data_IF_372000730370
#
_entry.id   IF_372000730370
#
_cell.length_a   1.000
_cell.length_b   1.000
_cell.length_c   1.000
_cell.angle_alpha   90.00
_cell.angle_beta   90.00
_cell.angle_gamma   90.00
#
_symmetry.space_group_name_H-M   'P 1'
#
loop_
_entity.id
_entity.type
_entity.pdbx_description
1 polymer ?
#
# COMPACT_ATOMS: atom_id res chain seq x y z
N UNK A 1 5.66 6.09 -13.36
CA UNK A 1 6.10 5.10 -13.29
C UNK A 1 7.91 5.63 -13.15
N UNK A 2 8.73 6.44 -13.10
CA UNK A 2 9.70 6.65 -12.91
C UNK A 2 10.59 6.20 -11.19
N UNK A 3 9.44 6.20 -10.64
CA UNK A 3 9.83 6.69 -8.90
C UNK A 3 10.19 5.37 -8.45
N UNK A 4 10.17 4.20 -8.54
CA UNK A 4 10.40 3.04 -8.09
C UNK A 4 11.90 2.84 -8.23
N UNK A 5 12.76 2.87 -9.35
CA UNK A 5 14.02 2.51 -9.29
C UNK A 5 15.03 3.54 -8.11
N UNK A 6 14.62 4.56 -7.57
CA UNK A 6 15.17 5.38 -6.18
C UNK A 6 15.21 4.60 -5.18
N UNK A 7 14.50 3.52 -4.95
CA UNK A 7 14.22 3.22 -3.76
C UNK A 7 15.11 1.75 -3.70
N UNK A 8 15.25 1.15 -4.65
CA UNK A 8 16.16 -0.10 -4.99
C UNK A 8 17.46 0.49 -3.99
N UNK A 9 18.37 1.53 -4.95
CA UNK A 9 19.36 2.45 -4.23
C UNK A 9 19.42 2.74 -3.31
N UNK A 10 18.25 3.45 -2.82
CA UNK A 10 18.76 3.70 -1.15
C UNK A 10 18.63 2.00 -0.41
N UNK A 11 17.98 1.05 -0.51
CA UNK A 11 18.33 -0.02 0.16
C UNK A 11 19.63 -0.70 -0.14
N UNK A 12 20.19 -0.66 -1.38
CA UNK A 12 21.28 -0.96 -1.96
C UNK A 12 22.46 -0.54 -1.24
N UNK A 13 22.39 0.69 -0.94
CA UNK A 13 23.05 1.98 -0.74
C UNK A 13 23.09 1.34 1.23
N UNK A 14 22.36 1.60 1.81
CA UNK A 14 22.00 1.08 2.98
C UNK A 14 22.79 0.04 3.41
N UNK A 15 22.61 -1.22 2.33
CA UNK A 15 23.18 -2.49 2.72
C UNK A 15 24.48 -2.66 2.62
N UNK A 16 24.86 -2.00 1.50
CA UNK A 16 26.50 -1.66 0.76
C UNK A 16 27.28 -1.28 1.85
N UNK A 17 26.93 0.10 2.96
CA UNK A 17 27.45 0.46 3.96
C UNK A 17 27.75 -0.60 5.30
N UNK A 18 27.04 -1.74 5.02
CA UNK A 18 27.13 -2.70 6.63
C UNK A 18 28.46 -3.61 6.62
N UNK A 19 29.19 -3.86 5.41
CA UNK A 19 30.17 -4.76 5.12
C UNK A 19 31.59 -4.50 5.39
N UNK A 20 31.89 -3.07 6.64
CA UNK A 20 33.37 -3.67 6.80
C UNK A 20 33.24 -3.18 8.63
N UNK A 21 34.17 -4.02 9.06
CA UNK A 21 34.25 -4.20 10.74
C UNK A 21 34.96 -3.25 11.44
N UNK A 22 34.47 -3.13 12.49
CA UNK A 22 34.86 -2.71 13.64
C UNK A 22 35.88 -1.81 13.56
N UNK A 23 36.04 -0.68 13.35
CA UNK A 23 37.11 0.36 14.23
C UNK A 23 35.64 1.03 14.65
N UNK A 24 35.77 1.65 15.96
CA UNK A 24 35.16 3.05 16.50
C UNK A 24 35.57 4.07 16.03
N UNK A 25 35.42 4.38 14.51
CA UNK A 25 35.53 5.45 13.98
C UNK A 25 34.41 6.51 14.11
N UNK A 26 34.41 7.53 14.59
CA UNK A 26 33.64 8.81 14.49
C UNK A 26 33.11 8.71 13.24
N UNK A 27 32.25 8.51 12.61
CA UNK A 27 32.15 8.71 10.87
C UNK A 27 31.67 9.74 10.94
N UNK A 28 32.53 10.71 10.64
CA UNK A 28 31.96 12.22 10.10
C UNK A 28 30.56 11.97 9.31
N UNK A 29 29.37 12.37 9.25
CA UNK A 29 28.47 12.44 8.68
C UNK A 29 28.35 13.70 8.00
N UNK A 30 28.01 12.94 6.61
CA UNK A 30 27.60 14.08 5.37
C UNK A 30 26.51 14.72 5.59
N UNK A 31 26.74 15.93 5.78
CA UNK A 31 25.14 16.90 5.77
C UNK A 31 24.73 17.01 4.68
N UNK A 32 23.65 16.82 3.91
CA UNK A 32 22.72 17.75 3.35
C UNK A 32 21.91 18.22 3.20
N UNK A 33 21.58 19.44 2.30
CA UNK A 33 20.09 20.67 3.09
C UNK A 33 19.48 20.06 1.08
N UNK A 34 18.03 19.97 1.28
CA UNK A 34 16.93 19.51 0.22
C UNK A 34 17.31 21.18 -0.45
N UNK A 35 16.78 21.01 -1.97
CA UNK A 35 16.20 22.03 -2.20
C UNK A 35 15.57 23.23 -2.19
N UNK A 36 14.28 22.23 -1.55
CA UNK A 36 13.74 23.65 -0.49
C UNK A 36 14.01 24.29 0.71
N UNK A 37 15.46 23.64 1.08
CA UNK A 37 16.07 24.23 2.35
C UNK A 37 15.00 23.80 3.93
N UNK A 38 14.06 22.69 3.58
CA UNK A 38 13.39 22.11 4.57
C UNK A 38 13.40 20.87 5.01
N UNK A 39 14.41 20.02 4.30
CA UNK A 39 14.98 19.16 5.36
C UNK A 39 16.38 18.68 4.95
N UNK A 40 17.04 18.79 5.97
CA UNK A 40 18.30 18.40 6.31
C UNK A 40 18.80 16.95 6.99
N UNK A 41 19.59 16.39 5.82
CA UNK A 41 19.75 14.82 5.74
C UNK A 41 21.51 14.63 6.77
N UNK A 42 21.50 14.73 7.87
CA UNK A 42 22.78 13.51 8.06
C UNK A 42 22.90 12.00 8.27
N UNK A 43 24.09 11.87 6.99
CA UNK A 43 23.87 10.20 6.58
C UNK A 43 25.70 10.13 6.32
N UNK A 44 26.22 8.47 6.17
CA UNK A 44 27.04 7.96 6.14
C UNK A 44 28.25 8.50 4.90
N UNK A 45 27.26 8.61 4.03
CA UNK A 45 27.73 9.22 2.71
C UNK A 45 26.58 10.13 1.78
N UNK A 46 27.20 10.79 0.82
CA UNK A 46 26.50 11.61 0.19
C UNK A 46 25.83 11.35 -0.95
N UNK A 47 25.30 10.07 -1.44
CA UNK A 47 24.69 9.83 -1.69
C UNK A 47 23.64 9.32 -1.54
N UNK A 48 23.43 8.82 0.08
CA UNK A 48 22.00 8.21 0.66
C UNK A 48 21.49 10.00 1.04
N UNK A 49 22.36 10.49 1.17
CA UNK A 49 21.74 12.02 1.87
C UNK A 49 20.94 12.57 0.71
N UNK A 50 21.65 12.82 -0.14
CA UNK A 50 20.94 13.96 -1.51
C UNK A 50 19.98 12.37 -1.77
N UNK A 51 19.81 11.67 -1.75
CA UNK A 51 18.61 10.45 -2.51
C UNK A 51 17.15 10.80 -1.04
N UNK A 52 17.85 10.72 0.20
CA UNK A 52 16.97 10.61 0.93
C UNK A 52 15.99 12.47 1.48
N UNK A 53 16.92 13.04 0.87
CA UNK A 53 15.96 14.61 0.64
C UNK A 53 15.78 14.74 -0.91
N UNK A 54 15.92 13.59 -1.85
CA UNK A 54 14.92 14.29 -3.53
C UNK A 54 13.21 13.30 -2.85
N UNK A 55 13.77 12.17 -1.91
CA UNK A 55 12.86 11.12 -1.50
C UNK A 55 11.50 11.92 -0.76
N UNK A 56 12.16 12.78 0.72
CA UNK A 56 11.13 13.37 1.12
C UNK A 56 10.45 14.67 0.94
N UNK A 57 11.36 15.51 -0.44
CA UNK A 57 11.23 16.73 -0.98
C UNK A 57 9.22 15.84 -2.07
N UNK A 58 9.83 14.89 -2.96
CA UNK A 58 8.67 14.23 -3.16
C UNK A 58 7.38 13.98 -2.49
N UNK A 59 7.56 13.12 -1.21
CA UNK A 59 6.54 12.76 -0.52
C UNK A 59 5.80 14.42 -0.05
N UNK A 60 6.42 15.30 0.34
CA UNK A 60 6.35 16.51 0.57
C UNK A 60 4.85 16.99 -0.36
N UNK A 61 5.56 16.95 -1.64
CA UNK A 61 4.95 17.37 -2.90
C UNK A 61 3.79 16.93 -2.78
N UNK A 62 3.73 15.62 -2.69
CA UNK A 62 2.45 14.36 -3.01
C UNK A 62 1.54 14.40 -1.63
N UNK A 63 1.80 14.86 -0.23
CA UNK A 63 1.43 15.51 0.39
C UNK A 63 0.41 17.02 0.27
N UNK A 64 1.09 17.83 -0.08
CA UNK A 64 0.37 19.47 -0.10
C UNK A 64 -0.63 18.78 -1.69
N UNK A 65 -0.10 18.43 -3.06
CA UNK A 65 -1.45 17.97 -3.75
C UNK A 65 -2.49 17.25 -3.10
N UNK A 66 -2.34 15.84 -1.95
CA UNK A 66 -3.08 15.25 -1.61
C UNK A 66 -3.91 16.36 -0.64
N UNK A 67 -3.49 16.99 0.33
CA UNK A 67 -4.37 18.06 1.34
C UNK A 67 -4.63 19.41 0.12
N UNK A 68 -4.46 19.53 -0.64
CA UNK A 68 -4.91 20.50 -1.25
C UNK A 68 -4.15 22.25 -0.85
N UNK A 69 -3.22 22.49 -0.55
CA UNK A 69 -2.37 22.97 0.98
C UNK A 69 -1.16 23.80 0.42
N UNK A 70 -1.28 25.40 -0.03
CA UNK A 70 0.36 26.14 -0.49
C UNK A 70 1.38 25.34 0.80
N UNK A 71 2.10 25.58 0.04
CA UNK A 71 3.60 25.17 0.95
C UNK A 71 4.05 26.60 1.40
N UNK A 72 3.48 26.38 3.60
CA UNK A 72 4.05 27.48 4.05
C UNK A 72 4.58 27.07 4.86
N UNK A 73 5.81 26.19 4.61
CA UNK A 73 6.56 25.01 5.61
C UNK A 73 7.39 26.68 6.48
N UNK A 74 7.46 26.32 7.78
CA UNK A 74 8.36 27.31 8.54
C UNK A 74 9.46 26.41 9.33
N UNK A 75 9.51 25.35 9.64
CA UNK A 75 10.36 24.31 10.84
C UNK A 75 10.87 23.50 9.84
N UNK A 76 12.00 22.98 10.49
CA UNK A 76 13.34 21.66 9.66
C UNK A 76 13.11 20.68 9.90
N UNK A 77 12.61 19.86 9.05
CA UNK A 77 12.95 18.25 9.52
C UNK A 77 13.99 18.08 9.51
N UNK A 78 14.87 17.38 10.37
CA UNK A 78 15.93 16.59 10.10
C UNK A 78 15.96 15.36 10.35
N UNK A 79 16.68 14.33 8.99
CA UNK A 79 16.83 13.45 8.92
C UNK A 79 18.39 12.37 9.40
N UNK A 80 18.45 11.88 10.63
CA UNK A 80 19.71 11.08 11.01
C UNK A 80 19.78 9.46 10.55
N UNK A 81 20.69 9.56 10.14
CA UNK A 81 21.05 7.61 9.81
C UNK A 81 22.32 7.66 11.32
N UNK A 82 22.24 6.66 11.88
CA UNK A 82 22.75 6.21 12.97
C UNK A 82 22.96 4.46 12.56
N UNK A 83 24.10 4.06 13.05
CA UNK A 83 24.46 2.49 13.43
C UNK A 83 23.85 1.97 14.38
N UNK A 84 23.21 1.10 13.91
CA UNK A 84 22.65 -0.16 15.11
C UNK A 84 23.70 -0.56 16.33
N UNK A 85 24.08 0.26 17.20
CA UNK A 85 25.15 -0.30 18.19
C UNK A 85 24.85 0.62 19.34
N UNK A 86 25.54 -0.31 20.70
CA UNK A 86 25.66 0.52 21.98
C UNK A 86 24.23 0.52 22.40
N UNK A 87 23.65 1.77 22.39
CA UNK A 87 22.45 1.97 23.19
C UNK A 87 21.30 2.10 22.54
N UNK A 88 22.07 1.73 21.41
CA UNK A 88 20.92 1.72 20.37
C UNK A 88 20.57 0.37 19.45
N UNK A 89 21.04 -0.58 20.21
CA UNK A 89 21.07 -1.91 19.83
C UNK A 89 19.47 -2.52 19.76
N UNK A 90 18.21 -1.69 20.61
CA UNK A 90 16.71 -2.30 20.66
C UNK A 90 16.27 -1.02 20.26
N UNK A 91 16.59 -0.04 19.69
CA UNK A 91 15.83 0.62 19.17
C UNK A 91 15.21 0.83 18.16
N UNK A 92 14.17 1.34 17.86
CA UNK A 92 13.15 1.22 17.00
C UNK A 92 14.02 1.05 15.64
N UNK A 93 13.54 0.61 14.70
CA UNK A 93 14.24 1.56 13.22
C UNK A 93 14.30 2.95 12.65
N UNK A 94 12.82 3.33 12.95
CA UNK A 94 12.49 4.27 13.00
C UNK A 94 12.45 5.34 14.35
N UNK A 95 12.67 6.44 14.35
CA UNK A 95 12.00 7.24 15.52
C UNK A 95 12.21 8.83 15.60
N UNK A 96 10.83 9.58 15.65
CA UNK A 96 10.21 10.51 15.07
C UNK A 96 10.63 11.41 16.50
N UNK A 97 10.90 12.13 16.76
CA UNK A 97 11.77 13.83 17.71
C UNK A 97 11.07 14.85 17.33
N UNK A 98 10.18 15.55 18.58
CA UNK A 98 10.75 16.97 18.21
C UNK A 98 11.48 17.43 19.47
N UNK A 99 12.08 18.41 18.66
CA UNK A 99 12.78 19.30 19.62
C UNK A 99 12.00 20.75 19.85
N UNK A 100 12.37 21.65 20.86
CA UNK A 100 12.05 22.88 20.96
C UNK A 100 13.26 23.35 20.84
N UNK A 101 13.86 24.45 19.59
CA UNK A 101 14.90 25.13 19.67
C UNK A 101 14.51 26.63 19.56
N UNK A 102 14.56 27.28 20.59
CA UNK A 102 13.87 28.73 20.95
C UNK A 102 14.43 29.54 19.63
N UNK A 103 13.50 30.57 18.44
CA UNK A 103 12.23 29.97 18.80
C UNK A 103 11.29 29.13 18.10
N UNK A 104 12.08 27.64 17.46
CA UNK A 104 11.52 27.34 16.64
C UNK A 104 11.80 25.88 16.84
N UNK A 105 10.76 24.99 16.40
CA UNK A 105 10.58 23.44 16.41
C UNK A 105 11.67 22.80 15.89
N UNK A 106 12.12 21.64 15.91
CA UNK A 106 13.16 21.00 14.99
C UNK A 106 12.23 19.55 15.04
N UNK A 107 12.19 19.01 13.70
CA UNK A 107 11.64 17.95 14.17
C UNK A 107 12.62 17.07 13.12
N UNK A 108 13.08 15.81 13.94
CA UNK A 108 13.61 14.68 13.75
C UNK A 108 13.44 13.48 13.54
N UNK A 109 13.51 13.02 12.39
CA UNK A 109 13.50 11.37 12.45
C UNK A 109 14.91 11.07 12.37
N UNK A 110 15.19 9.67 13.05
CA UNK A 110 16.44 9.01 13.12
C UNK A 110 15.82 7.46 12.50
N UNK A 111 16.83 7.35 11.53
CA UNK A 111 17.06 6.03 11.12
C UNK A 111 18.37 5.14 11.93
N UNK A 112 17.29 3.55 12.57
CA UNK A 112 18.67 2.87 13.26
C UNK A 112 18.76 1.74 12.21
N UNK A 113 20.00 2.03 11.58
CA UNK A 113 20.10 1.09 10.50
C UNK A 113 21.54 -0.37 10.75
N UNK A 114 21.45 -1.05 10.35
CA UNK A 114 20.28 -2.27 9.70
C UNK A 114 18.86 -2.69 10.90
N UNK A 115 17.89 -2.74 10.40
CA UNK A 115 17.21 -3.49 9.02
C UNK A 115 16.75 -1.72 8.53
N UNK A 116 17.06 -1.57 7.19
CA UNK A 116 16.07 -1.23 6.92
C UNK A 116 14.68 -1.17 6.91
N UNK A 117 14.06 0.19 7.11
CA UNK A 117 12.82 0.47 7.07
C UNK A 117 11.99 0.34 5.70
N UNK A 118 10.86 -0.62 5.85
CA UNK A 118 10.05 -0.71 4.44
C UNK A 118 9.81 0.63 3.90
N UNK A 119 9.01 0.56 2.68
CA UNK A 119 8.32 2.10 2.15
C UNK A 119 7.49 2.42 3.10
N UNK A 120 6.63 1.67 3.12
CA UNK A 120 5.15 1.89 4.14
C UNK A 120 6.03 2.86 5.06
N UNK A 121 6.61 1.73 6.18
CA UNK A 121 6.97 2.72 7.24
C UNK A 121 7.95 4.18 6.85
N UNK A 122 8.70 4.09 6.17
CA UNK A 122 9.57 5.65 5.93
C UNK A 122 8.30 6.34 5.50
N UNK A 123 7.29 6.49 4.90
CA UNK A 123 6.19 7.15 4.17
C UNK A 123 5.58 7.96 4.93
N UNK A 124 5.52 6.69 5.92
CA UNK A 124 3.89 7.05 7.71
C UNK A 124 4.94 7.99 8.24
N UNK A 125 6.21 7.66 8.69
CA UNK A 125 7.19 8.35 9.71
C UNK A 125 6.96 9.66 8.92
N UNK A 126 7.67 10.11 7.33
CA UNK A 126 7.43 11.16 7.18
C UNK A 126 6.58 12.18 7.09
N UNK A 127 4.98 11.25 6.36
CA UNK A 127 3.77 12.03 6.24
C UNK A 127 3.37 12.81 7.93
N UNK A 128 3.66 11.90 8.57
CA UNK A 128 3.83 12.13 10.57
C UNK A 128 4.40 13.12 10.54
N UNK A 129 5.61 13.67 10.57
CA UNK A 129 5.74 14.79 10.38
C UNK A 129 5.94 15.97 9.92
N UNK A 130 5.38 15.76 8.69
CA UNK A 130 4.53 16.36 7.63
C UNK A 130 3.63 17.11 8.35
N UNK A 131 2.57 16.35 8.75
CA UNK A 131 1.45 16.58 9.83
C UNK A 131 2.00 17.21 11.23
N UNK A 132 2.72 17.38 11.75
CA UNK A 132 3.24 17.49 12.86
C UNK A 132 3.40 18.92 12.63
N UNK A 133 4.80 19.12 11.65
CA UNK A 133 4.33 20.62 11.12
C UNK A 133 3.35 21.60 11.56
N UNK A 134 2.98 21.19 10.22
CA UNK A 134 1.37 21.78 9.60
C UNK A 134 0.48 22.06 10.91
N UNK A 135 0.22 21.14 12.10
CA UNK A 135 -0.49 21.14 13.11
C UNK A 135 0.03 22.08 14.00
N UNK A 136 1.89 22.12 14.43
CA UNK A 136 2.22 23.48 15.50
C UNK A 136 2.57 24.49 14.58
N UNK A 137 2.64 24.69 12.93
CA UNK A 137 2.99 25.97 12.63
C UNK A 137 2.70 27.66 13.21
N UNK A 138 1.26 27.61 13.39
CA UNK A 138 1.02 28.87 14.01
C UNK A 138 0.79 28.67 15.42
N UNK A 139 0.93 27.58 16.74
CA UNK A 139 0.48 27.75 17.93
C UNK A 139 1.86 28.56 18.21
N UNK A 140 1.22 29.64 19.12
CA UNK A 140 1.97 29.83 20.27
C UNK A 140 2.77 29.35 21.22
N UNK A 141 3.75 29.73 20.67
CA UNK A 141 5.36 29.16 21.65
C UNK A 141 5.75 29.55 23.05
N UNK A 142 5.10 29.33 23.97
CA UNK A 142 5.67 29.85 25.40
C UNK A 142 7.32 29.78 25.44
N UNK A 143 8.23 31.04 26.16
CA UNK A 143 10.02 30.91 26.21
C UNK A 143 9.90 29.60 27.73
N UNK A 144 9.19 30.09 28.26
CA UNK A 144 9.35 29.57 30.17
C UNK A 144 8.99 28.02 30.12
N UNK A 145 8.24 27.64 29.21
CA UNK A 145 7.41 26.23 28.93
C UNK A 145 8.17 25.41 28.24
N UNK A 146 8.34 24.02 28.65
CA UNK A 146 9.05 22.89 27.03
C UNK A 146 7.37 22.72 26.73
N UNK A 147 7.48 22.64 24.98
CA UNK A 147 6.62 22.98 24.09
C UNK A 147 5.91 21.60 24.15
N UNK A 148 4.82 20.92 23.96
CA UNK A 148 4.46 19.79 23.85
C UNK A 148 3.73 19.54 22.57
N UNK A 149 4.61 18.95 21.30
CA UNK A 149 3.75 18.89 19.85
C UNK A 149 2.43 18.48 20.16
N UNK A 150 1.22 19.08 19.00
CA UNK A 150 0.25 17.75 18.93
C UNK A 150 0.67 16.27 18.24
N UNK A 151 -0.09 15.56 18.80
CA UNK A 151 -0.04 14.45 19.01
C UNK A 151 -0.70 13.83 17.79
N UNK A 152 -0.13 13.81 16.93
CA UNK A 152 -0.68 13.73 15.23
C UNK A 152 -1.32 12.10 15.34
N UNK A 153 -2.37 11.89 15.30
CA UNK A 153 -3.13 10.50 15.29
C UNK A 153 -2.33 9.44 14.29
N UNK A 154 -2.14 7.80 14.90
CA UNK A 154 -0.88 7.34 14.19
C UNK A 154 -1.79 6.90 12.76
N UNK A 155 -3.33 6.71 12.94
CA UNK A 155 -4.56 6.14 11.47
C UNK A 155 -4.41 7.82 10.52
N UNK A 156 -3.96 8.86 11.07
CA UNK A 156 -3.98 10.06 9.93
C UNK A 156 -2.74 10.05 9.29
N UNK A 157 -1.59 9.49 9.42
CA UNK A 157 -0.27 9.80 9.35
C UNK A 157 -0.87 8.30 8.46
N UNK A 158 -0.28 7.40 8.87
CA UNK A 158 -0.92 6.06 7.82
C UNK A 158 -2.01 6.04 6.89
N UNK A 159 -3.00 6.63 7.11
CA UNK A 159 -4.37 6.70 6.08
C UNK A 159 -3.60 7.95 4.56
N UNK A 160 -3.10 8.67 5.02
CA UNK A 160 -2.31 9.78 4.43
C UNK A 160 -1.12 9.11 3.61
N UNK A 161 -0.50 8.09 4.54
CA UNK A 161 1.13 7.85 3.55
C UNK A 161 0.37 6.67 2.65
N UNK A 162 -0.59 5.41 3.12
CA UNK A 162 -1.41 4.57 1.95
C UNK A 162 -1.65 5.58 0.57
N UNK A 163 -2.50 6.86 1.02
CA UNK A 163 -2.52 7.29 -0.30
C UNK A 163 -1.58 7.94 -1.31
N UNK A 164 -0.60 8.16 -0.35
CA UNK A 164 0.60 8.74 -1.32
C UNK A 164 1.17 7.55 -2.22
N UNK A 165 1.15 6.53 -1.58
CA UNK A 165 1.71 5.10 -1.85
C UNK A 165 1.10 4.92 -3.30
N UNK A 166 -0.27 5.17 -3.57
CA UNK A 166 -0.93 4.53 -4.94
C UNK A 166 -1.30 3.10 -4.70
N UNK A 167 -1.66 2.78 -3.85
CA UNK A 167 -1.78 1.54 -4.03
C UNK A 167 -3.46 0.69 -3.50
N UNK A 168 -5.07 1.70 -3.77
CA UNK A 168 -5.92 1.43 -3.68
C UNK A 168 -6.36 0.13 -3.83
N UNK A 169 -6.32 -0.57 -5.13
CA UNK A 169 -6.43 -1.99 -5.64
C UNK A 169 -5.89 -2.77 -3.84
N UNK A 170 -4.79 -2.77 -3.87
CA UNK A 170 -4.34 -3.72 -2.47
C UNK A 170 -4.77 -3.77 -1.45
N UNK A 171 -5.13 -2.24 -1.17
CA UNK A 171 -5.67 -2.04 0.34
C UNK A 171 -7.41 -2.46 0.30
N UNK A 172 -7.69 -2.22 -0.96
CA UNK A 172 -9.16 -2.68 -0.89
C UNK A 172 -9.26 -4.43 -0.68
N UNK A 173 -8.11 -5.10 -0.94
CA UNK A 173 -8.22 -6.44 -1.57
C UNK A 173 -8.06 -6.96 0.14
N UNK A 174 -7.04 -6.03 0.89
CA UNK A 174 -7.20 -6.27 2.41
C UNK A 174 -7.91 -6.13 3.21
N UNK A 175 -9.06 -5.06 3.38
CA UNK A 175 -10.05 -4.96 4.00
C UNK A 175 -11.17 -5.71 3.49
N UNK A 176 -11.31 -6.49 2.33
CA UNK A 176 -12.43 -7.09 2.04
C UNK A 176 -12.13 -8.88 2.64
N UNK A 177 -10.63 -9.18 2.35
CA UNK A 177 -10.96 -10.62 3.45
C UNK A 177 -10.41 -10.87 4.67
N UNK A 178 -10.89 -9.61 5.21
CA UNK A 178 -10.70 -9.25 6.58
C UNK A 178 -12.14 -9.47 6.61
N UNK A 179 -13.03 -9.44 6.26
CA UNK A 179 -14.28 -9.13 6.55
C UNK A 179 -15.01 -10.83 6.25
N UNK A 180 -14.29 -11.77 5.93
CA UNK A 180 -14.47 -12.95 5.76
C UNK A 180 -14.54 -13.92 6.80
N UNK A 181 -13.65 -13.11 8.16
CA UNK A 181 -13.24 -14.47 9.02
C UNK A 181 -13.24 -13.80 10.83
N UNK A 182 -13.45 -12.50 10.83
CA UNK A 182 -13.09 -11.47 11.83
C UNK A 182 -14.47 -10.70 11.87
N UNK A 183 -14.53 -10.15 13.01
CA UNK A 183 -15.46 -9.14 13.63
C UNK A 183 -14.94 -8.03 12.85
N UNK A 184 -15.46 -7.03 12.57
CA UNK A 184 -15.08 -5.88 11.70
C UNK A 184 -14.76 -4.89 12.90
N UNK A 185 -13.60 -3.99 12.94
CA UNK A 185 -12.89 -3.09 12.80
C UNK A 185 -13.62 -1.90 13.28
N UNK A 186 -14.12 -1.35 14.53
CA UNK A 186 -14.99 -0.05 14.39
C UNK A 186 -14.15 1.04 14.18
N UNK A 187 -14.85 2.08 14.07
CA UNK A 187 -13.49 3.16 13.63
C UNK A 187 -13.13 3.98 14.95
N UNK A 188 -14.10 3.93 16.18
CA UNK A 188 -13.15 4.18 17.53
C UNK A 188 -12.01 3.32 17.84
N UNK A 189 -12.00 1.73 17.80
CA UNK A 189 -10.88 0.81 17.86
C UNK A 189 -9.76 1.38 16.64
N UNK A 190 -9.82 1.70 15.72
CA UNK A 190 -8.99 2.26 15.08
C UNK A 190 -8.28 3.55 15.06
N UNK A 191 -8.73 4.43 15.86
CA UNK A 191 -8.27 5.63 15.52
C UNK A 191 -8.02 5.53 17.07
N UNK A 192 -7.78 4.60 17.89
CA UNK A 192 -7.56 4.51 19.35
C UNK A 192 -6.13 4.08 19.18
N UNK A 193 -5.64 3.22 18.32
CA UNK A 193 -4.43 2.78 18.03
C UNK A 193 -3.40 3.55 18.60
N UNK A 194 -2.55 3.15 18.54
CA UNK A 194 -1.42 4.49 19.40
C UNK A 194 0.12 3.94 18.49
N UNK A 195 0.31 2.83 18.42
CA UNK A 195 1.47 2.18 17.42
C UNK A 195 1.02 0.82 16.77
N UNK A 196 1.90 1.31 15.34
CA UNK A 196 1.06 0.39 14.30
C UNK A 196 1.44 -0.84 14.64
N UNK A 197 0.86 -2.04 14.54
CA UNK A 197 0.48 -3.76 14.92
C UNK A 197 1.90 -4.13 14.47
N UNK A 198 2.54 -5.12 15.30
CA UNK A 198 3.81 -5.90 14.95
C UNK A 198 3.53 -6.56 14.33
N UNK A 199 2.75 -7.65 14.75
CA UNK A 199 2.32 -8.34 13.28
C UNK A 199 1.95 -7.97 11.64
N UNK A 200 2.49 -8.72 10.86
CA UNK A 200 2.48 -8.36 9.35
C UNK A 200 0.82 -8.45 8.90
N UNK A 201 0.15 -9.17 9.42
CA UNK A 201 -0.94 -9.68 8.88
C UNK A 201 -1.96 -8.01 9.63
N UNK A 202 -2.38 -8.22 10.56
CA UNK A 202 -2.35 -7.05 11.54
C UNK A 202 -2.25 -5.38 10.93
N UNK A 203 -1.00 -5.49 10.71
CA UNK A 203 -0.26 -4.21 10.37
C UNK A 203 -1.40 -3.75 8.57
N UNK A 204 -0.89 -5.17 7.83
CA UNK A 204 -1.81 -4.69 6.82
C UNK A 204 -3.45 -4.61 6.50
N UNK A 205 -4.36 -5.08 7.86
CA UNK A 205 -5.03 -4.41 7.92
C UNK A 205 -5.36 -3.38 8.57
N UNK A 206 -4.40 -2.66 9.26
CA UNK A 206 -4.75 -1.54 10.18
C UNK A 206 -4.35 -0.62 9.22
N UNK A 207 -3.27 -0.66 8.32
CA UNK A 207 -2.78 0.64 6.88
C UNK A 207 -3.85 0.36 6.04
N UNK A 208 -4.90 -0.42 6.02
CA UNK A 208 -6.18 -0.45 4.59
C UNK A 208 -6.99 -0.11 5.32
N UNK A 209 -7.33 0.02 6.76
CA UNK A 209 -8.56 0.17 7.49
C UNK A 209 -8.19 1.89 7.87
N UNK A 210 -6.91 2.39 8.06
CA UNK A 210 -6.32 3.79 8.01
C UNK A 210 -6.64 4.57 6.53
N UNK A 211 -6.30 4.23 5.60
CA UNK A 211 -6.32 4.24 4.24
C UNK A 211 -7.94 4.37 3.75
N UNK A 212 -8.86 3.80 4.20
CA UNK A 212 -9.97 4.18 3.55
C UNK A 212 -11.09 4.98 4.70
N UNK A 213 -10.57 5.26 6.00
CA UNK A 213 -10.94 5.99 6.86
C UNK A 213 -10.75 7.80 6.35
N UNK A 214 -9.42 7.57 5.88
CA UNK A 214 -8.97 9.08 5.28
C UNK A 214 -9.48 9.14 4.03
N UNK A 215 -9.30 8.15 3.10
CA UNK A 215 -9.95 8.39 2.02
C UNK A 215 -11.82 8.89 1.99
N UNK A 216 -12.46 8.49 3.43
CA UNK A 216 -13.58 8.27 3.01
C UNK A 216 -14.03 10.01 3.97
N UNK A 217 -13.45 10.14 5.02
CA UNK A 217 -13.35 11.75 5.45
C UNK A 217 -13.52 12.76 4.23
N UNK A 218 -12.15 12.15 3.32
CA UNK A 218 -11.71 13.07 2.37
C UNK A 218 -12.77 13.35 1.35
N UNK A 219 -13.50 12.15 0.95
CA UNK A 219 -15.09 12.66 0.58
C UNK A 219 -15.93 13.17 1.40
N UNK A 220 -15.86 13.74 2.12
CA UNK A 220 -17.30 14.61 2.49
C UNK A 220 -17.43 15.89 2.12
N UNK A 221 -18.49 16.44 2.05
CA UNK A 221 -17.96 17.31 1.39
C UNK A 221 -17.35 18.66 2.09
N UNK A 222 -16.40 19.46 1.34
CA UNK A 222 -15.37 19.82 2.03
C UNK A 222 -14.21 18.79 2.48
N UNK A 223 -14.12 17.95 2.45
CA UNK A 223 -13.45 16.72 2.95
C UNK A 223 -12.14 17.70 3.50
N UNK A 224 -11.28 17.90 2.03
CA UNK A 224 -9.81 18.05 2.29
C UNK A 224 -9.74 19.75 3.20
N UNK A 225 -10.41 20.74 2.93
CA UNK A 225 -10.61 21.45 3.97
C UNK A 225 -10.55 21.42 5.81
N UNK A 226 -11.52 19.95 5.65
CA UNK A 226 -12.07 19.64 6.97
C UNK A 226 -10.59 18.90 7.87
N UNK A 227 -9.86 18.13 6.62
CA UNK A 227 -8.58 17.41 7.68
C UNK A 227 -7.72 18.66 7.54
N UNK A 228 -7.64 20.03 6.59
CA UNK A 228 -6.55 20.85 7.18
C UNK A 228 -6.87 21.42 8.20
N UNK A 229 -8.39 21.85 8.59
CA UNK A 229 -8.62 22.21 9.57
C UNK A 229 -8.28 21.23 11.04
N UNK A 230 -8.86 20.02 10.92
CA UNK A 230 -8.06 19.28 11.93
C UNK A 230 -7.02 19.14 12.48
N UNK A 231 -6.09 18.98 11.50
CA UNK A 231 -4.56 19.59 12.04
C UNK A 231 -4.56 20.80 12.78
N UNK A 232 -5.39 21.42 12.45
CA UNK A 232 -5.07 23.03 13.10
C UNK A 232 -5.42 23.05 14.29
N UNK A 233 -6.67 22.22 14.47
CA UNK A 233 -7.49 22.15 15.80
C UNK A 233 -6.68 21.26 16.82
N UNK A 234 -5.72 19.91 15.90
CA UNK A 234 -4.90 19.24 17.02
C UNK A 234 -3.74 20.40 17.58
N UNK A 235 -3.21 21.17 16.47
CA UNK A 235 -2.36 22.54 17.17
C UNK A 235 -3.01 23.04 18.12
N UNK A 236 -4.45 23.54 18.36
CA UNK A 236 -4.94 24.14 19.35
C UNK A 236 -4.94 23.64 20.43
N UNK A 237 -6.18 22.23 20.67
CA UNK A 237 -6.40 21.93 21.15
C UNK A 237 -5.59 20.84 22.04
N UNK A 238 -4.73 20.56 21.70
CA UNK A 238 -3.72 19.33 21.60
C UNK A 238 -4.13 17.80 22.38
N UNK A 239 -5.43 17.94 21.98
CA UNK A 239 -6.27 16.62 22.10
C UNK A 239 -7.36 16.10 21.05
N UNK A 240 -6.60 15.12 20.62
CA UNK A 240 -7.79 14.67 19.13
C UNK A 240 -9.11 14.37 19.65
N UNK A 241 -9.33 14.08 20.86
CA UNK A 241 -11.23 13.73 20.91
C UNK A 241 -11.43 15.76 20.06
N UNK A 242 -11.59 16.59 20.82
CA UNK A 242 -11.47 18.23 20.80
C UNK A 242 -11.39 18.40 19.57
N UNK A 243 -10.48 18.33 18.70
CA UNK A 243 -10.53 18.52 17.46
C UNK A 243 -11.13 17.58 16.61
N UNK A 244 -11.04 16.26 16.48
CA UNK A 244 -12.28 15.64 15.71
C UNK A 244 -13.71 16.36 16.26
N UNK A 245 -14.32 16.99 17.04
CA UNK A 245 -15.12 16.84 17.12
C UNK A 245 -15.67 18.33 16.84
N UNK A 246 -14.80 18.81 17.10
CA UNK A 246 -14.99 20.58 16.68
C UNK A 246 -15.05 20.65 14.68
N UNK A 247 -14.65 19.81 14.44
CA UNK A 247 -14.09 20.03 12.43
C UNK A 247 -15.64 18.82 12.07
N UNK A 248 -15.84 17.70 12.73
CA UNK A 248 -16.70 16.57 12.39
C UNK A 248 -18.33 16.32 13.13
N UNK A 249 -18.08 17.35 14.04
CA UNK A 249 -19.01 16.80 14.91
C UNK A 249 -20.81 17.37 14.40
N UNK A 250 -20.49 18.14 13.28
CA UNK A 250 -21.70 18.33 12.47
C UNK A 250 -22.06 17.12 11.52
N UNK A 251 -21.39 16.17 11.10
CA UNK A 251 -21.48 15.28 10.28
C UNK A 251 -21.70 13.76 11.28
N UNK A 252 -21.04 13.89 12.42
CA UNK A 252 -20.72 12.79 13.54
C UNK A 252 -21.09 13.50 14.89
N UNK A 253 -22.09 13.47 14.94
CA UNK A 253 -23.08 13.98 16.15
C UNK A 253 -22.81 13.12 17.59
N UNK A 254 -22.23 12.23 17.28
CA UNK A 254 -22.28 10.96 18.70
C UNK A 254 -21.18 9.74 17.84
N UNK A 255 -20.75 9.02 19.02
CA UNK A 255 -20.21 7.76 18.23
C UNK A 255 -20.92 6.78 17.18
N UNK A 256 -22.28 6.47 17.63
CA UNK A 256 -23.23 5.55 16.71
C UNK A 256 -23.31 6.49 15.51
N UNK A 257 -23.34 7.40 15.26
CA UNK A 257 -23.66 8.21 13.66
C UNK A 257 -22.16 8.16 13.03
N UNK A 258 -20.85 8.07 13.61
CA UNK A 258 -19.76 7.42 13.28
C UNK A 258 -19.41 6.40 12.83
N UNK A 259 -19.71 5.35 13.16
CA UNK A 259 -19.60 4.14 13.41
C UNK A 259 -20.87 3.83 11.74
N UNK A 260 -21.66 4.13 12.07
CA UNK A 260 -22.87 3.96 10.88
C UNK A 260 -21.65 3.91 9.48
N UNK A 261 -21.44 5.25 9.37
CA UNK A 261 -21.31 6.06 8.42
C UNK A 261 -19.42 4.98 8.09
N UNK A 262 -18.79 4.93 8.96
CA UNK A 262 -17.65 4.14 8.79
C UNK A 262 -18.28 1.99 8.67
N UNK A 263 -19.22 2.34 8.79
CA UNK A 263 -19.63 0.84 8.35
C UNK A 263 -20.32 0.64 6.94
N UNK A 264 -20.91 1.76 6.75
CA UNK A 264 -21.46 2.19 5.36
C UNK A 264 -19.54 2.36 4.62
N UNK A 265 -18.77 2.95 4.83
CA UNK A 265 -17.66 3.24 4.04
C UNK A 265 -17.31 1.39 3.52
N UNK A 266 -17.33 0.66 4.47
CA UNK A 266 -16.11 -0.79 4.61
C UNK A 266 -17.40 -1.52 3.91
N UNK A 267 -18.53 -1.33 3.92
CA UNK A 267 -19.80 -1.90 2.83
C UNK A 267 -19.40 -1.62 1.36
N UNK A 268 -19.14 -0.19 1.19
CA UNK A 268 -18.83 0.31 -0.34
C UNK A 268 -17.33 0.15 -0.44
N UNK A 269 -16.72 -0.41 -0.17
CA UNK A 269 -15.54 -1.02 -0.48
C UNK A 269 -15.64 -2.27 -1.01
N UNK A 270 -16.28 -3.19 -0.48
CA UNK A 270 -16.58 -4.13 -0.43
C UNK A 270 -17.49 -4.18 -1.91
N UNK A 271 -18.58 -3.39 -1.98
CA UNK A 271 -19.27 -3.63 -3.06
C UNK A 271 -18.30 -3.13 -4.39
N UNK A 272 -17.36 -1.61 -4.45
CA UNK A 272 -16.79 -1.45 -5.27
C UNK A 272 -15.40 -2.73 -5.50
N UNK A 273 -14.97 -3.53 -4.90
CA UNK A 273 -14.12 -4.48 -5.06
C UNK A 273 -14.52 -5.50 -5.82
N UNK A 274 -15.89 -6.02 -5.39
CA UNK A 274 -17.07 -7.19 -6.21
C UNK A 274 -17.06 -6.58 -7.20
N UNK A 275 -17.67 -5.49 -8.06
CA UNK A 275 -17.61 -4.85 -9.18
C UNK A 275 -16.62 -4.66 -9.99
N UNK A 276 -15.31 -4.50 -9.68
CA UNK A 276 -13.99 -4.58 -10.16
C UNK A 276 -13.70 -5.78 -10.53
N UNK A 277 -14.24 -6.55 -10.95
CA UNK A 277 -13.82 -8.17 -11.81
C UNK A 277 -13.03 -7.17 -13.30
N UNK A 278 -11.52 -7.28 -12.86
CA UNK A 278 -10.99 -6.82 -13.63
C UNK A 278 -11.49 -7.49 -14.97
N UNK A 279 -11.32 -6.79 -16.50
CA UNK A 279 -11.35 -7.50 -17.81
C UNK A 279 -10.55 -8.56 -17.45
N UNK A 280 -10.18 -9.68 -18.85
CA UNK A 280 -9.33 -10.31 -18.99
C UNK A 280 -8.06 -9.61 -19.49
N UNK A 281 -7.90 -8.57 -20.24
CA UNK A 281 -6.77 -8.00 -20.47
C UNK A 281 -6.21 -7.08 -19.66
N UNK A 282 -6.73 -6.46 -18.44
CA UNK A 282 -6.41 -5.72 -17.04
C UNK A 282 -6.16 -7.15 -16.66
N UNK A 283 -6.35 -8.50 -16.22
CA UNK A 283 -6.13 -9.54 -15.30
C UNK A 283 -4.57 -9.48 -16.14
N UNK A 284 -4.32 -9.61 -17.45
CA UNK A 284 -3.42 -10.01 -18.08
C UNK A 284 -2.11 -9.29 -17.93
N UNK A 285 -2.51 -7.89 -18.06
CA UNK A 285 -1.44 -6.74 -17.94
C UNK A 285 -1.08 -6.97 -16.29
N UNK A 286 -1.83 -6.77 -15.77
CA UNK A 286 -1.60 -6.83 -14.33
C UNK A 286 -0.79 -8.07 -13.66
N UNK A 287 -0.85 -8.95 -14.33
CA UNK A 287 -0.20 -10.18 -14.14
C UNK A 287 1.14 -9.92 -14.43
N UNK A 288 1.33 -9.50 -15.80
CA UNK A 288 2.53 -9.34 -16.52
C UNK A 288 3.25 -8.14 -15.27
N UNK A 289 3.05 -7.11 -15.23
CA UNK A 289 3.64 -6.42 -14.08
C UNK A 289 4.07 -6.96 -12.91
N UNK A 290 3.23 -7.72 -12.64
CA UNK A 290 3.76 -8.47 -11.37
C UNK A 290 4.78 -9.46 -11.14
N UNK A 291 4.94 -9.89 -12.66
CA UNK A 291 5.81 -10.92 -12.99
C UNK A 291 7.24 -10.51 -13.45
N UNK A 292 6.84 -9.27 -13.44
CA UNK A 292 8.24 -8.72 -14.26
C UNK A 292 8.89 -8.05 -13.05
N UNK A 293 10.68 -8.55 -13.58
CA UNK A 293 11.84 -8.38 -12.66
C UNK A 293 11.88 -7.00 -13.52
N UNK A 294 12.30 -5.82 -12.03
CA UNK A 294 12.86 -4.39 -12.50
C UNK A 294 14.02 -4.16 -11.95
N UNK A 295 14.78 -5.42 -11.45
CA UNK A 295 16.18 -5.16 -11.20
C UNK A 295 17.33 -6.09 -12.22
N UNK A 296 18.11 -5.58 -12.36
CA UNK A 296 19.41 -5.43 -13.24
C UNK A 296 19.66 -7.51 -12.74
N UNK A 297 19.89 -8.03 -13.31
CA UNK A 297 20.04 -8.70 -15.07
C UNK A 297 18.19 -8.89 -15.74
N UNK A 298 17.52 -8.19 -14.93
CA UNK A 298 16.28 -8.81 -15.52
C UNK A 298 15.94 -9.57 -15.83
N UNK A 299 15.82 -10.89 -14.94
CA UNK A 299 15.43 -11.93 -14.95
C UNK A 299 14.03 -12.16 -15.23
N UNK A 300 13.75 -13.28 -16.09
CA UNK A 300 12.62 -14.49 -16.45
C UNK A 300 12.04 -14.78 -15.09
N UNK A 301 10.72 -14.93 -14.86
CA UNK A 301 10.25 -15.24 -13.58
C UNK A 301 10.80 -16.65 -13.64
N UNK A 302 10.23 -17.42 -14.76
CA UNK A 302 11.26 -18.78 -14.29
C UNK A 302 12.97 -19.34 -14.09
N UNK A 303 13.71 -17.67 -14.39
CA UNK A 303 14.92 -17.86 -13.93
C UNK A 303 15.51 -17.71 -12.79
N UNK A 304 14.30 -17.11 -11.66
CA UNK A 304 14.04 -16.52 -10.46
C UNK A 304 15.26 -17.27 -9.31
N UNK A 305 15.27 -18.44 -9.14
CA UNK A 305 15.78 -19.56 -8.78
C UNK A 305 17.23 -19.46 -8.93
N UNK A 306 18.08 -19.14 -10.17
CA UNK A 306 19.67 -18.84 -10.19
C UNK A 306 19.81 -17.54 -9.07
N UNK A 307 19.18 -16.80 -8.77
CA UNK A 307 19.22 -15.29 -8.16
C UNK A 307 18.76 -15.62 -6.29
N UNK A 308 18.76 -16.74 -5.78
CA UNK A 308 18.21 -17.18 -5.01
C UNK A 308 18.72 -16.74 -3.69
N UNK A 309 20.04 -16.64 -3.58
CA UNK A 309 20.87 -15.68 -2.68
C UNK A 309 21.37 -13.99 -3.03
N UNK A 310 20.91 -13.67 -4.07
CA UNK A 310 20.26 -12.28 -4.04
C UNK A 310 19.86 -11.49 -2.90
N UNK A 311 19.81 -10.70 -1.90
CA UNK A 311 19.03 -9.91 -0.90
C UNK A 311 18.28 -9.15 -1.20
N UNK A 312 18.26 -9.20 -2.85
CA UNK A 312 16.61 -8.34 -3.12
C UNK A 312 15.51 -9.17 -3.54
N UNK A 313 15.83 -10.67 -4.03
CA UNK A 313 14.74 -11.23 -4.24
C UNK A 313 13.83 -12.04 -3.03
N UNK A 314 14.18 -12.37 -1.94
CA UNK A 314 12.66 -12.50 -1.16
C UNK A 314 12.37 -11.55 -0.46
N UNK A 315 12.71 -9.95 -0.46
CA UNK A 315 11.58 -8.97 -0.35
C UNK A 315 10.42 -8.90 -1.34
N UNK A 316 11.59 -9.02 -2.64
CA UNK A 316 10.34 -8.91 -4.13
C UNK A 316 9.39 -9.81 -4.32
N UNK A 317 9.80 -11.11 -3.67
CA UNK A 317 8.93 -12.14 -4.03
C UNK A 317 7.69 -12.15 -2.87
N UNK A 318 7.91 -11.69 -1.68
CA UNK A 318 6.43 -11.25 -1.09
C UNK A 318 5.86 -10.40 -1.19
N UNK A 319 6.58 -9.17 -1.74
CA UNK A 319 5.59 -8.12 -2.19
C UNK A 319 4.45 -8.73 -3.43
N UNK A 320 5.39 -9.28 -4.00
CA UNK A 320 4.68 -10.31 -5.56
C UNK A 320 3.60 -11.20 -4.82
N UNK A 321 3.60 -11.75 -3.83
CA UNK A 321 2.86 -12.60 -3.42
C UNK A 321 1.57 -12.37 -3.28
N UNK A 322 1.73 -11.17 -1.82
CA UNK A 322 0.71 -10.40 -1.75
C UNK A 322 -0.25 -9.69 -3.21
N UNK A 323 0.26 -9.57 -4.55
CA UNK A 323 -0.03 -8.99 -5.37
C UNK A 323 -1.25 -10.16 -6.41
N UNK A 324 -0.45 -10.91 -6.37
CA UNK A 324 -1.12 -12.13 -6.79
C UNK A 324 -2.15 -12.78 -5.69
N UNK A 325 -2.33 -12.81 -4.30
CA UNK A 325 -3.25 -12.97 -3.75
C UNK A 325 -4.61 -12.12 -4.59
N UNK A 326 -4.11 -10.67 -4.27
CA UNK A 326 -5.59 -9.53 -4.79
C UNK A 326 -5.29 -10.06 -6.22
N UNK A 327 -5.08 -10.43 -7.01
CA UNK A 327 -5.47 -10.65 -8.61
C UNK A 327 -5.83 -12.36 -8.27
N UNK A 328 -5.95 -13.20 -7.93
CA UNK A 328 -6.65 -14.13 -7.63
C UNK A 328 -7.97 -14.12 -7.28
N UNK A 329 -8.15 -13.26 -6.44
CA UNK A 329 -9.20 -13.15 -5.58
C UNK A 329 -10.15 -11.74 -6.49
N UNK A 330 -9.60 -11.16 -7.51
CA UNK A 330 -10.07 -9.68 -8.15
C UNK A 330 -10.33 -10.10 -9.66
N UNK A 331 -9.19 -10.71 -10.15
CA UNK A 331 -8.49 -11.50 -11.23
C UNK A 331 -10.01 -12.08 -12.15
N UNK A 332 -9.88 -11.33 -13.46
CA UNK A 332 -10.96 -12.38 -14.22
C UNK A 332 -10.95 -14.09 -14.11
N UNK A 333 -11.87 -14.46 -13.70
CA UNK A 333 -11.54 -16.15 -13.69
C UNK A 333 -11.34 -16.96 -14.27
N UNK A 334 -11.11 -16.74 -15.39
CA UNK A 334 -10.34 -17.39 -16.34
C UNK A 334 -8.87 -17.41 -15.72
N UNK A 335 -8.44 -16.61 -14.90
CA UNK A 335 -6.74 -16.01 -15.11
C UNK A 335 -6.45 -16.71 -13.27
N UNK A 336 -8.02 -17.08 -12.88
CA UNK A 336 -7.33 -17.66 -11.40
C UNK A 336 -6.20 -18.64 -11.25
N UNK A 337 -6.69 -19.78 -11.80
CA UNK A 337 -5.71 -20.92 -12.10
C UNK A 337 -4.32 -20.69 -12.02
N UNK A 338 -3.68 -19.91 -13.09
CA UNK A 338 -2.55 -19.13 -13.55
C UNK A 338 -2.16 -18.89 -12.74
N UNK A 339 -2.77 -17.74 -11.99
CA UNK A 339 -2.60 -16.44 -10.46
C UNK A 339 -2.12 -17.26 -9.58
N UNK A 340 -3.24 -18.47 -8.94
CA UNK A 340 -3.11 -19.62 -7.75
C UNK A 340 -1.44 -20.33 -8.36
N UNK A 341 -1.33 -20.76 -9.65
CA UNK A 341 0.07 -21.56 -9.79
C UNK A 341 0.98 -20.69 -9.46
N UNK A 342 1.20 -19.19 -10.23
CA UNK A 342 2.15 -18.65 -9.43
C UNK A 342 2.79 -18.36 -8.30
N UNK A 343 1.36 -18.35 -7.54
CA UNK A 343 1.67 -17.92 -6.27
C UNK A 343 2.11 -18.96 -5.47
N UNK A 344 1.23 -20.06 -6.14
CA UNK A 344 2.22 -21.50 -5.63
C UNK A 344 4.12 -21.57 -5.92
N UNK A 345 4.57 -21.06 -7.13
CA UNK A 345 5.89 -21.00 -7.48
C UNK A 345 6.81 -20.49 -6.55
N UNK A 346 6.16 -18.82 -6.15
CA UNK A 346 6.72 -18.18 -5.40
C UNK A 346 6.70 -18.81 -4.21
N UNK A 347 5.71 -19.86 -3.46
CA UNK A 347 6.16 -19.98 -1.99
C UNK A 347 7.12 -21.09 -1.88
N UNK A 348 6.75 -22.08 -3.21
CA UNK A 348 8.06 -23.24 -2.99
C UNK A 348 9.61 -22.14 -3.45
N UNK A 349 9.93 -20.99 -3.99
CA UNK A 349 10.98 -20.72 -3.89
C UNK A 349 11.28 -19.94 -2.81
N UNK A 350 10.35 -19.81 -1.84
CA UNK A 350 10.68 -18.72 -0.74
C UNK A 350 11.25 -20.09 0.56
N UNK A 351 10.11 -21.18 0.51
CA UNK A 351 10.81 -22.50 1.18
C UNK A 351 11.80 -23.23 0.54
N UNK A 352 12.78 -22.51 -0.37
CA UNK A 352 13.97 -23.49 -0.22
C UNK A 352 13.37 -24.56 -1.83
N UNK A 353 12.18 -24.52 -2.05
CA UNK A 353 12.40 -25.64 -3.02
C UNK A 353 12.47 -26.02 -4.39
N UNK A 354 13.55 -25.58 -4.76
CA UNK A 354 14.01 -25.10 -6.37
C UNK A 354 13.66 -25.89 -7.15
N UNK A 355 13.24 -27.20 -7.26
CA UNK A 355 12.82 -28.31 -8.01
C UNK A 355 11.12 -27.70 -8.10
N UNK A 356 10.72 -27.92 -7.06
CA UNK A 356 9.21 -27.81 -7.37
C UNK A 356 8.69 -26.31 -7.63
N UNK A 357 9.65 -25.17 -7.21
CA UNK A 357 9.64 -23.57 -8.47
C UNK A 357 9.34 -23.63 -9.55
N UNK A 358 11.00 -24.15 -10.18
CA UNK A 358 10.58 -24.54 -11.36
C UNK A 358 9.69 -25.43 -12.10
N UNK A 359 8.45 -26.60 -11.65
CA UNK A 359 7.68 -27.18 -11.99
C UNK A 359 6.75 -26.35 -11.88
N UNK A 360 6.07 -25.89 -10.96
CA UNK A 360 5.37 -24.90 -10.73
C UNK A 360 4.96 -23.83 -12.03
N UNK A 361 6.48 -23.00 -12.13
CA UNK A 361 6.77 -21.83 -12.94
C UNK A 361 6.39 -22.24 -14.27
N UNK A 362 6.87 -23.49 -14.67
CA UNK A 362 6.25 -24.25 -15.92
C UNK A 362 4.58 -24.16 -16.40
N UNK A 363 4.13 -24.83 -15.40
CA UNK A 363 2.87 -25.39 -15.45
C UNK A 363 2.37 -24.03 -15.41
N UNK A 364 2.22 -22.95 -14.61
CA UNK A 364 2.04 -21.73 -14.59
C UNK A 364 1.98 -21.08 -16.21
N UNK A 365 2.79 -20.75 -16.47
CA UNK A 365 2.86 -20.34 -18.59
C UNK A 365 1.99 -21.00 -19.08
N UNK A 366 2.54 -22.57 -18.93
CA UNK A 366 1.39 -23.52 -19.46
C UNK A 366 -0.07 -23.07 -19.56
N UNK A 367 -0.42 -23.03 -18.51
CA UNK A 367 -1.74 -22.75 -18.12
C UNK A 367 -2.09 -21.24 -18.79
N UNK A 368 -1.17 -20.45 -18.83
CA UNK A 368 -1.65 -19.01 -19.03
C UNK A 368 -1.19 -19.02 -20.65
N UNK A 369 -0.67 -19.59 -21.32
CA UNK A 369 -0.76 -19.39 -22.64
C UNK A 369 -1.91 -20.39 -23.29
N UNK A 370 -2.58 -21.19 -22.03
CA UNK A 370 -4.26 -22.08 -22.96
C UNK A 370 -5.03 -21.00 -22.71
N UNK A 371 -5.18 -19.92 -21.21
CA UNK A 371 -6.07 -19.00 -21.02
C UNK A 371 -6.05 -17.99 -21.97
N UNK A 372 -4.57 -17.14 -22.58
CA UNK A 372 -4.70 -16.43 -23.43
C UNK A 372 -5.20 -16.67 -25.20
N UNK A 373 -5.02 -17.80 -25.33
CA UNK A 373 -5.78 -18.65 -26.62
C UNK A 373 -7.27 -18.65 -26.62
N UNK A 374 -7.90 -19.31 -25.34
CA UNK A 374 -8.91 -18.95 -25.13
C UNK A 374 -9.33 -17.77 -24.94
N UNK A 375 -9.37 -16.71 -24.28
CA UNK A 375 -9.30 -15.19 -24.35
C UNK A 375 -9.43 -14.70 -26.04
N UNK A 376 -8.39 -14.78 -26.90
CA UNK A 376 -8.43 -14.66 -28.38
C UNK A 376 -9.60 -15.51 -29.06
N UNK A 377 -9.83 -16.61 -28.91
CA UNK A 377 -10.90 -17.14 -29.68
C UNK A 377 -11.94 -16.58 -29.51
N UNK A 378 -12.69 -16.32 -27.76
CA UNK A 378 -13.72 -15.39 -27.53
C UNK A 378 -14.23 -14.05 -28.07
N UNK A 379 -12.51 -13.33 -27.93
CA UNK A 379 -13.03 -12.53 -28.60
C UNK A 379 -13.11 -11.74 -30.02
N UNK A 380 -12.54 -13.25 -31.14
CA UNK A 380 -12.83 -13.49 -32.01
C UNK A 380 -14.16 -14.08 -32.64
N UNK A 381 -15.14 -14.83 -31.88
CA UNK A 381 -16.15 -15.03 -31.81
C UNK A 381 -17.51 -13.68 -31.24
N UNK A 382 -16.78 -12.83 -30.78
CA UNK A 382 -17.48 -11.84 -30.16
C UNK A 382 -17.14 -10.46 -31.65
N UNK A 383 -16.41 -10.68 -31.75
CA UNK A 383 -16.22 -9.66 -32.79
C UNK A 383 -16.93 -10.38 -34.13
N UNK A 384 -16.78 -11.72 -34.46
CA UNK A 384 -17.86 -11.96 -35.72
C UNK A 384 -19.48 -12.16 -35.29
N UNK A 385 -19.79 -11.95 -34.15
CA UNK A 385 -21.29 -12.07 -33.90
C UNK A 385 -21.77 -10.20 -33.90
N UNK A 386 -20.50 -9.32 -33.39
CA UNK A 386 -21.11 -8.04 -33.67
C UNK A 386 -20.93 -7.62 -34.72
N UNK A 387 -19.47 -8.05 -36.28
CA UNK A 387 -19.96 -7.62 -37.36
C UNK A 387 -21.15 -8.06 -37.71
N UNK A 388 -21.51 -9.61 -37.92
CA UNK A 388 -22.81 -10.06 -38.30
C UNK A 388 -24.20 -9.33 -37.61
N UNK A 389 -24.32 -9.30 -36.91
CA UNK A 389 -25.45 -7.95 -36.00
C UNK A 389 -25.48 -6.37 -36.62
N UNK A 390 -24.30 -6.24 -37.08
CA UNK A 390 -24.53 -4.52 -37.83
C UNK A 390 -24.82 -4.84 -39.35
N UNK A 391 -24.36 -6.19 -40.13
CA UNK A 391 -25.03 -6.79 -41.39
C UNK A 391 -26.28 -7.02 -41.48
N UNK A 392 -26.96 -6.74 -40.55
CA UNK A 392 -28.49 -7.51 -40.76
C UNK A 392 -28.95 -8.65 -40.88
N UNK A 393 -27.55 -9.91 -40.46
CA UNK A 393 -28.32 -11.08 -40.41
C UNK A 393 -28.82 -11.68 -39.32
N UNK A 394 -30.47 -11.75 -40.14
CA UNK A 394 -31.27 -12.43 -38.09
C UNK A 394 -30.81 -13.80 -38.00
N UNK A 395 -30.16 -14.76 -38.93
CA UNK A 395 -30.27 -15.72 -38.74
C UNK A 395 -29.00 -16.67 -37.77
N UNK A 396 -27.92 -16.13 -37.93
CA UNK A 396 -26.81 -16.26 -36.98
C UNK A 396 -27.06 -15.61 -35.17
N UNK A 397 -28.05 -15.02 -34.93
CA UNK A 397 -28.73 -14.70 -33.74
C UNK A 397 -29.59 -15.84 -32.79
N UNK A 398 -30.11 -16.75 -34.06
CA UNK A 398 -30.39 -18.14 -32.89
C UNK A 398 -29.60 -18.94 -33.14
N UNK A 399 -28.48 -19.09 -34.08
CA UNK A 399 -27.34 -19.87 -33.95
C UNK A 399 -26.55 -19.53 -32.75
N UNK A 400 -25.82 -18.51 -32.01
CA UNK A 400 -25.53 -17.74 -30.74
C UNK A 400 -26.20 -18.31 -29.78
N UNK A 401 -27.73 -18.38 -29.74
CA UNK A 401 -28.61 -18.52 -28.78
C UNK A 401 -28.95 -20.06 -28.17
N UNK A 402 -28.89 -20.64 -29.57
CA UNK A 402 -28.82 -22.08 -29.75
C UNK A 402 -27.50 -22.58 -29.02
N UNK A 403 -26.46 -21.91 -29.15
CA UNK A 403 -25.08 -22.56 -28.64
C UNK A 403 -24.86 -21.99 -27.58
N UNK A 404 -25.52 -21.01 -26.55
CA UNK A 404 -25.28 -20.81 -24.89
C UNK A 404 -26.52 -21.88 -24.91
N UNK A 405 -27.48 -22.47 -25.43
CA UNK A 405 -28.73 -23.23 -25.07
C UNK A 405 -27.90 -24.37 -24.34
N UNK A 406 -26.97 -24.82 -25.56
CA UNK A 406 -26.03 -26.06 -25.62
C UNK A 406 -25.51 -26.12 -24.99
N UNK A 407 -24.55 -24.65 -24.33
CA UNK A 407 -23.46 -24.38 -23.51
C UNK A 407 -24.74 -24.79 -21.77
N UNK A 408 -25.15 -24.38 -21.62
CA UNK A 408 -25.93 -24.18 -20.41
C UNK A 408 -27.17 -25.86 -19.97
N UNK A 409 -27.13 -26.74 -20.91
CA UNK A 409 -27.53 -27.77 -21.55
C UNK A 409 -26.45 -28.92 -21.40
N UNK A 410 -25.27 -28.47 -21.43
CA UNK A 410 -24.13 -29.40 -21.22
C UNK A 410 -23.00 -28.64 -19.89
N UNK A 411 -23.21 -27.95 -19.02
CA UNK A 411 -23.27 -27.65 -17.43
C UNK A 411 -23.91 -27.85 -17.01
N UNK A 412 -25.49 -28.04 -16.87
CA UNK A 412 -26.39 -28.99 -16.58
C UNK A 412 -26.41 -30.57 -16.83
N UNK A 413 -25.92 -30.86 -17.41
CA UNK A 413 -25.62 -32.44 -17.34
C UNK A 413 -24.19 -32.99 -16.81
N UNK A 414 -23.18 -31.84 -16.33
CA UNK A 414 -22.10 -32.17 -15.63
C UNK A 414 -22.41 -31.68 -14.21
N UNK A 415 -23.49 -31.37 -14.22
CA UNK A 415 -23.95 -31.51 -12.35
C UNK A 415 -23.68 -32.73 -11.89
N UNK A 416 -22.51 -32.80 -10.71
CA UNK A 416 -22.87 -33.82 -10.10
C UNK A 416 -23.73 -33.93 -8.88
N UNK A 417 -24.38 -35.57 -8.90
CA UNK A 417 -25.29 -35.38 -7.55
C UNK A 417 -24.86 -34.65 -6.12
N UNK A 418 -23.56 -34.49 -6.13
CA UNK A 418 -22.72 -33.67 -5.00
C UNK A 418 -23.99 -32.07 -5.05
N UNK A 419 -24.07 -31.62 -6.44
CA UNK A 419 -24.11 -30.28 -6.47
C UNK A 419 -25.64 -29.89 -6.45
N UNK A 420 -26.52 -30.95 -7.05
CA UNK A 420 -28.00 -31.06 -6.39
C UNK A 420 -28.52 -31.27 -4.81
N UNK A 421 -27.49 -31.68 -3.80
CA UNK A 421 -27.28 -31.91 -2.66
C UNK A 421 -27.28 -30.84 -1.62
N UNK A 422 -25.59 -30.24 -2.42
CA UNK A 422 -25.86 -28.96 -1.79
C UNK A 422 -26.39 -27.97 -1.49
N UNK A 423 -27.29 -27.68 -2.90
CA UNK A 423 -28.65 -26.59 -3.70
C UNK A 423 -29.78 -26.92 -2.45
N UNK A 424 -30.04 -28.07 -2.25
CA UNK A 424 -31.37 -28.07 -1.19
C UNK A 424 -30.65 -27.11 0.41
N UNK A 425 -29.77 -27.28 0.45
CA UNK A 425 -29.56 -26.66 1.85
C UNK A 425 -29.44 -24.87 2.09
N UNK A 426 -29.50 -24.23 0.49
CA UNK A 426 -29.97 -22.93 -0.01
C UNK A 426 -31.14 -22.40 0.20
N UNK A 427 -32.17 -23.04 0.65
CA UNK A 427 -33.49 -22.91 0.27
C UNK A 427 -33.89 -22.17 2.11
#
# INVERSE_FOLDING_TARGET
MKSRRAWWWLAAALLAAGGAHAAVTNRVLVTTVSSSREFIVHAPNALVSSALCAYAERIKHEWLQRLDTQDAWRDVIAFVIREREGSLANAPVLMAELFQVEPRLKYQLTFVVPPAPDDATLVSAIVGLLCAEAANRDQPRPRDVPYIGAPIPVWLAEGIAQSILGRPDQLLAVVCRSASGSRPQTAMELMRVMQIPGDAADRSLYRANAWLLVEGLLRLPNGTRKLQQLLAELGATKTFARAFESVYGSEFPDTPALEKWWSDQQTRARETSVAANFTAADTARRLDELLTVEVEPHPAFDQLWRYYEQPWLKPWLRDRSIGLEFLNAYGQTLYRPVVAKYAEAITQLLDRKLNRFRRAAREAARLRSAVDQKGRQIRDTLDRAERTYSTGGTNEYQDFFRTLDRLQKFEQQRRNPISDYLDQFDQ
#
